data_IF_562936860041
#
_entry.id   IF_562936860041
#
_cell.length_a   1.000
_cell.length_b   1.000
_cell.length_c   1.000
_cell.angle_alpha   90.00
_cell.angle_beta   90.00
_cell.angle_gamma   90.00
#
_symmetry.space_group_name_H-M   'P 1'
#
loop_
_entity.id
_entity.type
_entity.pdbx_description
1 polymer ?
#
# COMPACT_ATOMS: atom_id res chain seq x y z
N UNK A 1 -12.83 26.83 1.89
CA UNK A 1 -13.32 26.81 0.08
C UNK A 1 -13.84 25.49 -0.19
N UNK A 2 -15.25 25.06 -0.67
CA UNK A 2 -15.36 24.05 -1.38
C UNK A 2 -15.14 23.71 -2.42
N UNK A 3 -14.78 22.77 -3.31
CA UNK A 3 -14.76 22.59 -5.07
C UNK A 3 -15.62 21.81 -5.44
N UNK A 4 -15.80 21.71 -6.89
CA UNK A 4 -15.99 20.09 -7.70
C UNK A 4 -14.62 19.18 -7.56
N UNK A 5 -14.64 18.19 -7.55
CA UNK A 5 -13.61 17.83 -7.55
C UNK A 5 -14.09 15.76 -7.95
N UNK A 6 -13.08 15.32 -8.91
CA UNK A 6 -13.44 14.05 -9.56
C UNK A 6 -12.48 13.41 -8.27
N UNK A 7 -12.72 12.43 -7.77
CA UNK A 7 -12.57 11.50 -7.38
C UNK A 7 -12.03 10.13 -7.73
N UNK A 8 -10.92 9.57 -7.62
CA UNK A 8 -10.48 8.24 -8.54
C UNK A 8 -9.93 6.89 -6.80
N UNK A 9 -10.25 5.78 -6.90
CA UNK A 9 -9.79 5.25 -6.19
C UNK A 9 -9.41 4.22 -7.18
N UNK A 10 -9.22 2.82 -7.11
CA UNK A 10 -8.45 1.44 -7.94
C UNK A 10 -9.53 1.38 -8.72
N UNK A 11 -10.67 1.43 -7.99
CA UNK A 11 -12.20 0.30 -9.17
C UNK A 11 -12.96 1.35 -9.00
N UNK A 12 -12.72 2.78 -8.53
CA UNK A 12 -13.97 3.51 -8.22
C UNK A 12 -13.69 5.03 -8.17
N UNK A 13 -14.47 5.48 -9.85
CA UNK A 13 -14.41 6.73 -9.83
C UNK A 13 -15.93 7.49 -9.58
N UNK A 14 -15.33 8.89 -8.98
CA UNK A 14 -16.95 9.42 -8.40
C UNK A 14 -16.16 10.98 -8.70
N UNK A 15 -17.58 11.26 -9.85
CA UNK A 15 -17.05 12.78 -10.23
C UNK A 15 -17.70 13.71 -9.63
N UNK A 16 -17.53 14.82 -10.01
CA UNK A 16 -18.14 16.45 -9.68
C UNK A 16 -18.47 16.10 -8.06
N UNK A 17 -17.74 15.48 -7.19
CA UNK A 17 -18.21 15.42 -5.20
C UNK A 17 -18.02 17.04 -5.16
N UNK A 18 -18.79 17.34 -4.23
CA UNK A 18 -18.36 18.40 -3.45
C UNK A 18 -17.68 18.49 -2.15
N UNK A 19 -16.25 18.60 -2.30
CA UNK A 19 -15.35 17.95 -1.28
C UNK A 19 -14.65 19.86 -1.10
N UNK A 20 -14.55 19.77 0.50
CA UNK A 20 -13.43 20.64 0.91
C UNK A 20 -12.06 20.61 0.53
N UNK A 21 -11.66 21.26 -0.06
CA UNK A 21 -10.07 21.65 -0.92
C UNK A 21 -9.22 21.06 0.13
N UNK A 22 -9.29 21.79 1.33
CA UNK A 22 -8.94 21.07 2.90
C UNK A 22 -8.75 19.59 2.86
N UNK A 23 -10.13 18.76 3.02
CA UNK A 23 -9.98 17.69 3.44
C UNK A 23 -9.42 16.81 1.65
N UNK A 24 -8.96 17.11 0.65
CA UNK A 24 -8.36 16.46 -0.04
C UNK A 24 -6.84 16.67 -0.10
N UNK A 25 -6.78 17.93 0.27
CA UNK A 25 -5.01 18.21 0.70
C UNK A 25 -5.04 17.30 1.76
N UNK A 26 -5.67 17.21 3.06
CA UNK A 26 -5.13 16.51 4.15
C UNK A 26 -5.20 14.98 3.62
N UNK A 27 -5.96 14.34 3.28
CA UNK A 27 -5.96 13.32 2.60
C UNK A 27 -5.05 12.62 1.65
N UNK A 28 -4.57 13.45 0.68
CA UNK A 28 -3.79 13.12 0.22
C UNK A 28 -2.53 13.39 0.17
N UNK A 29 -2.13 14.11 1.37
CA UNK A 29 -0.73 14.78 2.33
C UNK A 29 -0.42 13.22 3.20
N UNK A 30 -1.53 12.94 3.82
CA UNK A 30 -1.84 11.60 5.15
C UNK A 30 -1.03 10.68 3.90
N UNK A 31 -2.06 10.44 2.61
CA UNK A 31 -2.05 8.93 1.65
C UNK A 31 -0.72 9.12 1.32
N UNK A 32 0.27 9.99 1.11
CA UNK A 32 1.41 10.32 0.77
C UNK A 32 2.40 9.89 1.76
N UNK A 33 2.22 10.70 2.50
CA UNK A 33 2.87 10.31 4.25
C UNK A 33 3.31 8.72 4.29
N UNK A 34 2.13 8.19 4.85
CA UNK A 34 1.82 6.73 4.63
C UNK A 34 2.71 6.02 4.03
N UNK A 35 2.99 6.27 2.66
CA UNK A 35 3.40 5.16 1.54
C UNK A 35 4.63 5.62 1.55
N UNK A 36 5.29 7.14 2.26
CA UNK A 36 6.80 6.97 2.42
C UNK A 36 7.27 6.15 3.45
N UNK A 37 6.40 6.09 4.76
CA UNK A 37 6.41 5.51 5.96
C UNK A 37 7.18 4.08 5.50
N UNK A 38 6.28 3.63 5.10
CA UNK A 38 6.34 1.92 4.51
C UNK A 38 7.03 1.98 4.10
N UNK A 39 7.43 2.87 2.84
CA UNK A 39 8.58 2.38 1.86
C UNK A 39 10.01 2.47 2.48
N UNK A 40 10.39 3.44 3.63
CA UNK A 40 10.99 3.85 4.30
C UNK A 40 11.35 2.34 5.57
N UNK A 41 10.01 1.77 5.84
CA UNK A 41 10.22 0.13 6.78
C UNK A 41 10.44 -0.70 5.86
N UNK A 42 10.29 -0.75 4.67
CA UNK A 42 10.88 -1.98 3.91
C UNK A 42 12.60 -1.99 3.90
N UNK A 43 13.04 -0.49 3.59
CA UNK A 43 14.45 -0.49 3.78
C UNK A 43 15.34 -1.56 5.26
N UNK A 44 14.24 -1.73 6.22
CA UNK A 44 15.04 -2.14 7.59
C UNK A 44 14.46 -3.60 7.54
N UNK A 45 14.01 -3.73 6.63
CA UNK A 45 13.55 -5.18 7.20
C UNK A 45 14.38 -6.46 6.98
N UNK A 46 15.98 -6.53 6.52
CA UNK A 46 17.31 -7.07 6.83
C UNK A 46 18.29 -6.91 7.69
N UNK A 47 17.53 -5.61 8.29
CA UNK A 47 19.02 -5.09 9.30
C UNK A 47 18.60 -5.93 10.78
N UNK A 48 19.91 -6.28 11.40
CA UNK A 48 19.99 -7.20 12.73
C UNK A 48 19.45 -6.81 13.88
N UNK A 49 18.76 -5.67 14.31
CA UNK A 49 17.79 -4.95 15.25
C UNK A 49 16.53 -4.95 14.90
N UNK A 50 15.42 -5.60 14.05
CA UNK A 50 14.51 -5.13 13.34
C UNK A 50 13.52 -6.44 12.99
N UNK A 51 13.98 -7.40 13.89
CA UNK A 51 13.39 -8.57 13.80
C UNK A 51 11.60 -8.84 13.80
N UNK A 52 11.59 -7.91 14.87
CA UNK A 52 10.29 -7.50 14.98
C UNK A 52 9.54 -6.89 13.73
N UNK A 53 10.04 -6.12 12.68
CA UNK A 53 9.86 -4.84 11.70
C UNK A 53 9.49 -6.27 10.48
N UNK A 54 10.47 -7.07 10.18
CA UNK A 54 10.88 -8.05 9.76
C UNK A 54 9.85 -9.30 9.40
N UNK A 55 9.17 -9.35 10.97
CA UNK A 55 7.83 -10.38 11.46
C UNK A 55 6.67 -9.66 10.86
N UNK A 56 6.70 -8.58 11.34
CA UNK A 56 5.63 -8.01 11.71
C UNK A 56 4.94 -7.48 9.20
N UNK A 57 6.07 -7.03 8.74
CA UNK A 57 5.91 -7.18 7.01
C UNK A 57 5.56 -8.70 6.72
N UNK A 58 6.21 -9.40 7.29
CA UNK A 58 6.33 -11.26 6.34
C UNK A 58 4.51 -11.65 6.82
N UNK A 59 3.77 -11.10 8.18
CA UNK A 59 2.61 -11.17 8.44
C UNK A 59 1.55 -10.64 8.12
N UNK A 60 1.91 -9.11 6.98
CA UNK A 60 0.97 -8.42 6.81
C UNK A 60 0.81 -8.79 5.69
N UNK A 61 1.81 -9.59 4.46
CA UNK A 61 1.74 -9.47 3.20
C UNK A 61 1.54 -10.97 2.83
N UNK A 62 1.24 -12.06 4.06
CA UNK A 62 1.20 -13.43 4.35
C UNK A 62 -0.83 -13.28 4.23
N UNK A 63 -1.01 -12.43 5.09
CA UNK A 63 -2.81 -12.11 5.45
C UNK A 63 -3.23 -11.24 4.52
N UNK A 64 -2.89 -10.40 4.11
CA UNK A 64 -3.37 -9.96 3.14
C UNK A 64 -3.09 -9.94 2.01
N UNK A 65 -2.49 -11.28 1.70
CA UNK A 65 -2.19 -11.50 0.32
C UNK A 65 -1.71 -10.43 -1.01
N UNK A 66 -0.77 -10.09 0.05
CA UNK A 66 0.25 -8.57 -1.10
C UNK A 66 1.12 -8.72 -1.13
N UNK A 67 1.76 -7.92 -1.92
CA UNK A 67 3.29 -8.14 -2.33
C UNK A 67 3.78 -6.80 -2.75
N UNK A 68 5.04 -6.31 -1.24
CA UNK A 68 5.19 -4.60 -1.59
C UNK A 68 4.26 -3.82 -0.92
N UNK A 69 4.63 -2.51 -1.02
CA UNK A 69 3.51 -1.43 -0.69
C UNK A 69 3.18 -0.89 -2.11
N UNK A 70 3.73 -0.16 -3.22
CA UNK A 70 2.92 0.53 -4.29
C UNK A 70 3.06 -0.58 -5.79
N UNK A 71 4.22 -1.58 -5.40
CA UNK A 71 4.63 -2.37 -6.72
C UNK A 71 5.30 -3.53 -5.61
N UNK A 72 5.31 -4.98 -5.92
CA UNK A 72 6.14 -6.05 -5.59
C UNK A 72 7.83 -5.58 -5.64
N UNK A 73 8.06 -4.92 -6.81
CA UNK A 73 9.38 -4.48 -7.23
C UNK A 73 9.86 -3.22 -6.17
N UNK A 74 8.82 -3.13 -5.06
CA UNK A 74 9.26 -2.00 -4.01
C UNK A 74 11.19 -2.99 -3.01
N UNK A 75 10.44 -4.32 -3.12
CA UNK A 75 11.62 -5.18 -2.26
C UNK A 75 12.96 -5.69 -3.44
N UNK A 76 13.01 -4.56 -4.75
CA UNK A 76 14.13 -5.17 -5.33
C UNK A 76 15.31 -4.00 -4.82
N UNK A 77 14.93 -2.89 -4.05
CA UNK A 77 15.46 -2.20 -3.45
C UNK A 77 16.44 -2.42 -2.59
N UNK A 78 15.56 -3.24 -1.32
CA UNK A 78 16.04 -4.19 -0.37
C UNK A 78 16.71 -5.52 -0.39
N UNK A 79 16.25 -6.52 -1.48
CA UNK A 79 16.64 -7.82 -1.50
C UNK A 79 17.48 -7.74 -2.48
N UNK A 80 17.64 -6.74 -3.74
CA UNK A 80 18.38 -7.43 -4.77
C UNK A 80 16.79 -7.76 -5.81
N UNK A 81 17.62 -7.27 -7.06
CA UNK A 81 16.35 -7.47 -8.73
C UNK A 81 15.76 -9.31 -8.46
N UNK A 82 15.11 -8.67 -8.89
CA UNK A 82 13.95 -9.93 -9.26
C UNK A 82 13.59 -10.99 -7.80
N UNK A 83 14.16 -10.02 -6.71
CA UNK A 83 13.17 -10.72 -5.35
C UNK A 83 12.76 -10.23 -4.41
N UNK A 84 11.95 -10.71 -4.03
CA UNK A 84 10.65 -10.66 -3.15
C UNK A 84 11.12 -11.68 -1.18
N UNK A 85 10.60 -10.94 -0.87
CA UNK A 85 10.05 -12.12 0.39
C UNK A 85 9.29 -13.22 0.17
N UNK A 86 9.74 -14.48 0.26
CA UNK A 86 9.17 -15.85 0.33
C UNK A 86 7.40 -15.90 0.63
N UNK A 87 7.07 -15.01 1.63
CA UNK A 87 5.88 -14.85 1.91
C UNK A 87 5.17 -14.07 1.29
N UNK A 88 5.63 -13.61 0.05
CA UNK A 88 4.88 -12.67 -0.82
C UNK A 88 4.33 -13.91 -2.19
N UNK A 89 4.83 -15.17 -1.61
CA UNK A 89 4.01 -15.79 -2.14
C UNK A 89 3.14 -16.71 -2.40
N UNK A 90 2.27 -17.08 -3.31
CA UNK A 90 0.93 -17.59 -3.62
C UNK A 90 0.63 -19.17 -2.52
N UNK A 91 1.93 -19.73 -2.72
CA UNK A 91 2.23 -20.72 -1.77
C UNK A 91 3.51 -20.38 -1.53
N UNK A 92 3.19 -20.87 0.21
CA UNK A 92 4.94 -20.58 0.76
C UNK A 92 5.47 -21.48 0.98
N UNK A 93 6.80 -21.43 -0.01
CA UNK A 93 7.79 -22.41 -0.15
C UNK A 93 9.29 -21.69 -0.20
N UNK A 94 10.26 -22.03 0.08
CA UNK A 94 11.48 -21.75 0.45
C UNK A 94 11.88 -21.75 -0.70
N UNK A 95 12.80 -20.11 -0.80
CA UNK A 95 13.33 -19.51 -2.31
C UNK A 95 11.95 -19.32 -3.31
N UNK A 96 10.95 -19.32 -3.03
CA UNK A 96 9.99 -18.90 -4.21
C UNK A 96 10.04 -17.31 -4.70
N UNK A 97 10.49 -16.94 -3.65
CA UNK A 97 10.42 -14.84 -3.91
C UNK A 97 11.21 -14.67 -4.59
N UNK A 98 12.45 -16.01 -5.22
CA UNK A 98 13.55 -15.51 -6.11
C UNK A 98 13.20 -15.80 -7.48
N UNK A 99 13.52 -14.76 -8.40
CA UNK A 99 12.93 -14.80 -9.48
C UNK A 99 11.51 -14.11 -9.56
N UNK A 100 11.18 -13.64 -9.12
CA UNK A 100 9.69 -12.82 -9.29
C UNK A 100 9.26 -12.07 -9.97
N UNK A 101 10.46 -12.23 -11.29
CA UNK A 101 9.90 -11.38 -12.51
C UNK A 101 8.93 -12.42 -13.09
N UNK A 102 8.80 -13.45 -13.78
CA UNK A 102 8.62 -14.23 -14.18
C UNK A 102 7.97 -15.76 -14.04
N UNK A 103 6.83 -15.47 -12.80
CA UNK A 103 6.44 -16.59 -12.23
C UNK A 103 4.51 -15.91 -11.57
N UNK A 104 3.19 -16.77 -11.91
CA UNK A 104 2.19 -16.17 -11.34
C UNK A 104 2.29 -16.94 -9.94
N UNK A 105 3.52 -17.26 -9.01
CA UNK A 105 3.91 -17.52 -8.15
C UNK A 105 3.82 -16.51 -6.85
N UNK A 106 3.77 -15.27 -7.20
CA UNK A 106 3.68 -14.31 -6.38
C UNK A 106 2.48 -13.19 -6.44
N UNK A 107 2.62 -12.85 -5.14
CA UNK A 107 0.91 -11.56 -5.19
C UNK A 107 1.37 -10.61 -5.96
N UNK A 108 0.49 -9.82 -6.95
CA UNK A 108 0.95 -8.91 -7.32
C UNK A 108 -0.24 -7.52 -6.85
N UNK A 109 -1.01 -8.20 -5.86
CA UNK A 109 -1.83 -7.03 -5.13
C UNK A 109 -0.80 -6.62 -4.16
N UNK A 110 -0.82 -5.16 -4.10
CA UNK A 110 0.13 -4.20 -2.94
C UNK A 110 -0.88 -4.10 -1.85
N UNK A 111 0.38 -3.64 -0.57
CA UNK A 111 -0.69 -3.30 0.67
C UNK A 111 -1.17 -1.89 0.05
N UNK A 112 -0.76 -1.22 -0.61
CA UNK A 112 -1.36 -0.10 -0.70
C UNK A 112 -2.63 0.17 -1.27
N UNK A 113 -3.30 -0.95 -1.55
CA UNK A 113 -4.39 -0.79 -2.37
C UNK A 113 -5.83 -1.55 -0.64
N UNK A 114 -5.38 -2.14 0.44
CA UNK A 114 -5.92 -1.54 1.33
C UNK A 114 -6.17 -0.36 2.11
N UNK A 115 -4.47 0.67 1.99
CA UNK A 115 -4.64 1.99 2.47
C UNK A 115 -6.03 2.54 1.57
N UNK A 116 -6.14 2.22 0.19
CA UNK A 116 -6.99 3.05 -0.45
C UNK A 116 -8.21 3.11 0.07
N UNK A 117 -8.42 1.97 0.65
CA UNK A 117 -9.96 1.47 1.24
C UNK A 117 -10.44 2.46 2.93
N UNK A 118 -9.49 2.89 3.23
CA UNK A 118 -8.99 3.62 4.47
C UNK A 118 -9.10 5.04 3.87
N UNK A 119 -8.63 5.32 3.02
CA UNK A 119 -8.85 6.49 2.39
C UNK A 119 -10.57 6.83 1.85
N UNK A 120 -11.25 5.83 1.00
CA UNK A 120 -12.35 6.34 1.05
C UNK A 120 -13.54 6.30 2.23
N UNK A 121 -12.71 5.87 3.29
CA UNK A 121 -13.81 5.81 5.09
C UNK A 121 -13.38 7.81 5.26
N UNK A 122 -12.14 8.27 4.89
CA UNK A 122 -11.96 9.38 5.28
C UNK A 122 -12.69 10.35 4.30
N UNK A 123 -12.58 10.01 2.99
CA UNK A 123 -13.46 11.04 1.71
C UNK A 123 -14.72 11.03 2.78
N UNK A 124 -15.29 9.79 2.95
CA UNK A 124 -16.99 9.90 3.39
C UNK A 124 -16.90 10.43 4.16
N UNK A 125 -15.91 10.61 5.28
CA UNK A 125 -16.31 11.58 6.46
C UNK A 125 -16.13 12.86 6.40
N UNK A 126 -15.54 13.21 5.35
CA UNK A 126 -15.55 14.62 5.14
C UNK A 126 -16.31 15.04 4.73
N UNK A 127 -17.21 14.13 3.43
CA UNK A 127 -18.85 14.56 2.88
C UNK A 127 -19.29 14.86 3.76
N UNK A 128 -19.68 13.83 4.57
CA UNK A 128 -20.61 13.97 5.75
C UNK A 128 -20.85 15.45 6.72
N UNK A 129 -19.40 15.96 6.93
CA UNK A 129 -18.67 17.25 7.67
C UNK A 129 -19.33 18.42 6.98
N UNK A 130 -19.59 18.15 5.67
CA UNK A 130 -19.91 19.34 4.69
C UNK A 130 -20.99 19.48 4.39
N UNK A 131 -22.17 18.89 4.91
CA UNK A 131 -23.50 18.54 4.33
C UNK A 131 -24.09 18.88 5.51
N UNK A 132 -23.22 18.90 6.76
CA UNK A 132 -24.02 19.00 8.08
C UNK A 132 -23.47 20.47 8.76
#
# INVERSE_FOLDING_TARGET
MIGRESVAFPHIYIPNQIIPKGCTIYVMTVTLLVFQDLKEGLKLYNTENNVGLKNAWNIIQAEMHCCGVTDYKDWYLVLGENTVPDRCCIENSEDCGRNSTNTNLVWKTVLGTEIFQFKRLFYNHCLVTTVT
#
